data_IF_201148944489
#
_entry.id   IF_201148944489
#
_cell.length_a   1.000
_cell.length_b   1.000
_cell.length_c   1.000
_cell.angle_alpha   90.00
_cell.angle_beta   90.00
_cell.angle_gamma   90.00
#
_symmetry.space_group_name_H-M   'P 1'
#
loop_
_entity.id
_entity.type
_entity.pdbx_description
1 polymer ?
#
# COMPACT_ATOMS: atom_id res chain seq x y z
N UNK A 1 -0.71 -9.55 -28.30
CA UNK A 1 -0.90 -10.46 -26.92
C UNK A 1 0.17 -9.51 -25.88
N UNK A 2 0.24 -8.65 -24.74
CA UNK A 2 1.06 -7.88 -24.18
C UNK A 2 1.45 -9.18 -23.28
N UNK A 3 3.50 -8.85 -23.63
CA UNK A 3 4.03 -10.03 -22.73
C UNK A 3 3.60 -9.98 -20.53
N UNK A 4 3.61 -11.29 -20.33
CA UNK A 4 3.32 -11.27 -19.02
C UNK A 4 3.60 -10.03 -18.09
N UNK A 5 5.00 -9.43 -18.24
CA UNK A 5 5.40 -8.71 -17.75
C UNK A 5 5.14 -7.34 -17.31
N UNK A 6 4.55 -7.11 -19.15
CA UNK A 6 3.95 -5.49 -19.24
C UNK A 6 2.31 -5.22 -18.55
N UNK A 7 1.51 -6.75 -18.72
CA UNK A 7 0.42 -6.61 -17.70
C UNK A 7 0.26 -6.25 -16.22
N UNK A 8 1.86 -7.07 -15.83
CA UNK A 8 2.41 -7.12 -14.32
C UNK A 8 2.52 -5.52 -13.73
N UNK A 9 3.09 -5.03 -15.06
CA UNK A 9 3.41 -2.96 -14.62
C UNK A 9 2.08 -2.25 -14.98
N UNK A 10 0.77 -2.78 -16.01
CA UNK A 10 0.26 -2.02 -15.92
C UNK A 10 -0.66 -1.79 -14.37
N UNK A 11 -0.37 -3.05 -14.08
CA UNK A 11 -1.57 -3.40 -12.82
C UNK A 11 -1.00 -2.79 -11.64
N UNK A 12 0.67 -2.63 -11.52
CA UNK A 12 1.37 -2.04 -10.34
C UNK A 12 1.22 -0.42 -10.73
N UNK A 13 1.01 -0.05 -11.63
CA UNK A 13 0.97 1.20 -12.05
C UNK A 13 -0.76 1.46 -11.60
N UNK A 14 -1.69 1.29 -11.84
CA UNK A 14 -2.86 1.21 -11.73
C UNK A 14 -2.95 1.47 -9.79
N UNK A 15 -2.26 0.51 -9.03
CA UNK A 15 -2.08 0.37 -8.25
C UNK A 15 -1.87 1.54 -7.03
N UNK A 16 -0.54 1.87 -7.67
CA UNK A 16 0.13 3.14 -7.10
C UNK A 16 -0.92 4.58 -7.37
N UNK A 17 -1.50 4.38 -8.55
CA UNK A 17 -2.17 5.72 -8.88
C UNK A 17 -3.58 5.42 -8.16
N UNK A 18 -4.32 4.78 -7.56
CA UNK A 18 -5.41 4.70 -6.50
C UNK A 18 -4.95 4.74 -5.18
N UNK A 19 -3.55 4.20 -5.03
CA UNK A 19 -2.89 4.61 -3.44
C UNK A 19 -2.22 6.15 -3.27
N UNK A 20 -1.77 6.97 -4.19
CA UNK A 20 -1.84 8.28 -4.38
C UNK A 20 -2.80 9.00 -3.62
N UNK A 21 -3.90 8.56 -4.35
CA UNK A 21 -5.38 9.45 -3.66
C UNK A 21 -5.72 9.04 -2.07
N UNK A 22 -5.28 7.55 -1.73
CA UNK A 22 -5.54 7.44 -0.33
C UNK A 22 -4.81 7.84 0.65
N UNK A 23 -3.47 8.95 0.50
CA UNK A 23 -3.34 9.77 1.38
C UNK A 23 -3.59 10.78 1.58
N UNK A 24 -4.17 11.54 0.24
CA UNK A 24 -5.25 12.70 0.51
C UNK A 24 -6.38 12.72 0.97
N UNK A 25 -6.79 11.62 1.15
CA UNK A 25 -8.09 11.17 1.15
C UNK A 25 -8.39 10.79 3.67
N UNK A 26 -7.03 9.57 3.38
CA UNK A 26 -6.64 9.54 4.83
C UNK A 26 -6.64 10.78 5.22
N UNK A 27 -6.06 11.98 5.41
CA UNK A 27 -5.81 13.02 6.12
C UNK A 27 -6.90 14.03 5.84
N UNK A 28 -7.10 14.34 5.16
CA UNK A 28 -9.27 14.50 4.79
C UNK A 28 -9.85 14.16 5.96
N UNK A 29 -9.70 12.47 6.25
CA UNK A 29 -10.29 11.62 6.94
C UNK A 29 -9.85 12.12 8.33
N UNK A 30 -8.80 12.60 8.37
CA UNK A 30 -8.52 12.85 9.95
C UNK A 30 -8.84 14.29 10.26
N UNK A 31 -8.77 15.32 9.33
CA UNK A 31 -9.53 16.44 9.80
C UNK A 31 -11.22 16.21 9.72
N UNK A 32 -11.57 15.32 9.42
CA UNK A 32 -13.12 15.37 9.40
C UNK A 32 -13.44 14.34 10.66
N UNK A 33 -12.29 14.39 11.53
CA UNK A 33 -12.36 13.57 12.64
C UNK A 33 -13.03 12.32 12.92
N UNK A 34 -12.55 11.48 11.51
CA UNK A 34 -13.03 10.28 11.14
C UNK A 34 -12.59 9.23 11.84
N UNK A 35 -12.86 8.63 13.16
CA UNK A 35 -11.98 7.43 13.94
C UNK A 35 -11.34 6.26 12.64
N UNK A 36 -9.42 6.29 13.13
CA UNK A 36 -9.20 5.69 12.37
C UNK A 36 -9.03 4.20 12.35
N UNK A 37 -9.61 3.15 13.12
CA UNK A 37 -9.83 1.88 13.21
C UNK A 37 -11.28 1.81 12.85
N UNK A 38 -12.13 2.75 13.07
CA UNK A 38 -13.29 2.63 12.70
C UNK A 38 -13.20 2.76 11.06
N UNK A 39 -13.05 3.96 10.26
CA UNK A 39 -12.73 4.12 8.88
C UNK A 39 -11.71 2.84 8.31
N UNK A 40 -11.11 2.07 8.68
CA UNK A 40 -10.29 0.86 8.19
C UNK A 40 -11.54 -0.33 8.46
N UNK A 41 -12.15 -0.74 9.72
CA UNK A 41 -13.30 -1.94 9.84
C UNK A 41 -14.20 -1.20 8.68
N UNK A 42 -14.88 -0.07 8.65
CA UNK A 42 -16.07 -0.20 7.50
C UNK A 42 -15.09 -0.28 6.04
N UNK A 43 -14.56 0.09 5.70
CA UNK A 43 -13.51 -0.12 4.56
C UNK A 43 -13.21 -1.59 4.00
N UNK A 44 -13.26 -2.47 5.05
CA UNK A 44 -12.98 -3.96 4.77
C UNK A 44 -14.22 -4.49 5.08
N UNK A 45 -15.28 -4.24 5.49
CA UNK A 45 -16.57 -4.88 5.75
C UNK A 45 -17.18 -4.28 4.83
N UNK A 46 -16.94 -3.44 3.61
CA UNK A 46 -17.69 -3.01 2.80
C UNK A 46 -16.86 -3.94 1.47
N UNK A 47 -15.80 -3.81 1.65
CA UNK A 47 -14.88 -4.65 0.80
C UNK A 47 -15.00 -6.03 0.63
N UNK A 48 -15.18 -6.76 1.56
CA UNK A 48 -15.67 -7.97 1.96
C UNK A 48 -16.96 -8.07 1.06
N UNK A 49 -18.08 -7.36 1.41
CA UNK A 49 -19.23 -7.51 0.87
C UNK A 49 -19.13 -7.53 -0.10
N UNK A 50 -18.89 -6.49 -0.97
CA UNK A 50 -18.55 -6.52 -2.30
C UNK A 50 -18.01 -7.52 -2.65
N UNK A 51 -16.78 -8.02 -2.41
CA UNK A 51 -16.31 -9.77 -3.25
C UNK A 51 -17.33 -10.95 -3.03
N UNK A 52 -17.81 -11.11 -1.88
CA UNK A 52 -18.69 -12.03 -1.06
C UNK A 52 -19.39 -13.05 -2.09
N UNK A 53 -20.13 -12.45 -2.97
CA UNK A 53 -21.10 -13.19 -3.78
C UNK A 53 -19.65 -13.95 -4.88
N UNK A 54 -19.29 -13.16 -5.41
CA UNK A 54 -17.95 -13.78 -6.29
C UNK A 54 -16.70 -14.81 -6.06
N UNK A 55 -17.05 -15.04 -4.72
CA UNK A 55 -15.48 -15.75 -3.91
C UNK A 55 -15.95 -16.93 -3.03
N UNK A 56 -16.84 -16.75 -2.08
CA UNK A 56 -17.81 -17.81 -1.15
C UNK A 56 -17.28 -19.11 -1.78
N UNK A 57 -18.00 -19.27 -3.02
CA UNK A 57 -18.26 -20.56 -3.21
C UNK A 57 -16.81 -21.33 -3.48
N UNK A 58 -15.85 -20.67 -4.41
CA UNK A 58 -14.18 -20.63 -4.06
C UNK A 58 -13.88 -20.85 -3.12
N UNK A 59 -13.90 -20.61 -1.54
CA UNK A 59 -13.34 -20.43 0.02
C UNK A 59 -14.30 -21.74 0.40
N UNK A 60 -15.69 -21.52 0.21
CA UNK A 60 -15.68 -23.27 0.77
C UNK A 60 -15.80 -24.11 0.16
N UNK A 61 -15.55 -24.54 -1.03
CA UNK A 61 -15.02 -25.52 -2.03
C UNK A 61 -13.55 -25.76 -1.40
N UNK A 62 -12.72 -25.15 -1.13
CA UNK A 62 -11.21 -25.14 -0.84
C UNK A 62 -10.58 -24.58 0.99
N UNK A 63 -12.21 -24.83 1.79
CA UNK A 63 -11.63 -24.78 2.69
C UNK A 63 -10.61 -25.71 3.60
N UNK A 64 -10.44 -26.74 3.67
CA UNK A 64 -9.55 -27.54 3.50
C UNK A 64 -7.93 -26.91 3.47
N UNK A 65 -8.08 -26.04 2.31
CA UNK A 65 -6.86 -25.75 1.78
C UNK A 65 -6.20 -24.34 2.54
N UNK A 66 -7.49 -23.62 2.60
CA UNK A 66 -7.40 -22.59 3.75
C UNK A 66 -6.81 -22.61 4.63
N UNK A 67 -7.25 -23.97 5.69
CA UNK A 67 -7.41 -24.33 6.83
C UNK A 67 -5.63 -24.96 7.07
N UNK A 68 -5.12 -25.44 6.06
CA UNK A 68 -3.93 -26.03 6.38
C UNK A 68 -2.69 -24.80 5.88
N UNK A 69 -3.27 -23.46 5.54
CA UNK A 69 -2.48 -22.43 5.21
C UNK A 69 -2.85 -21.52 6.28
N UNK A 70 -3.50 -21.42 7.26
CA UNK A 70 -4.15 -20.35 7.97
C UNK A 70 -3.03 -19.42 8.81
N UNK A 71 -1.83 -20.38 8.91
CA UNK A 71 -1.07 -19.10 9.84
C UNK A 71 -0.54 -18.28 8.84
N UNK A 72 -0.19 -18.46 7.38
CA UNK A 72 0.34 -17.53 6.46
C UNK A 72 -0.91 -16.87 5.99
N UNK A 73 -2.08 -16.73 5.90
CA UNK A 73 -2.90 -16.20 5.78
C UNK A 73 -3.20 -15.21 6.63
N UNK A 74 -3.45 -15.69 8.03
CA UNK A 74 -3.59 -15.06 8.54
C UNK A 74 -2.43 -13.93 9.31
N UNK A 75 -0.81 -13.94 9.03
CA UNK A 75 -0.02 -13.14 8.78
C UNK A 75 -0.50 -12.36 7.77
N UNK A 76 -0.74 -12.48 6.54
CA UNK A 76 -1.33 -11.80 5.54
C UNK A 76 -2.07 -10.81 6.04
N UNK A 77 -3.17 -11.58 6.65
CA UNK A 77 -4.24 -10.27 7.40
C UNK A 77 -3.82 -9.06 8.32
N UNK A 78 -3.15 -9.59 9.42
CA UNK A 78 -2.78 -9.22 10.24
C UNK A 78 -1.69 -8.02 9.90
N UNK A 79 -0.67 -8.33 8.56
CA UNK A 79 0.44 -7.25 8.17
C UNK A 79 -0.21 -6.09 7.46
N UNK A 80 -1.57 -6.64 6.19
CA UNK A 80 -2.18 -5.62 5.37
C UNK A 80 -3.28 -5.20 5.65
N UNK A 81 -4.08 -5.72 6.21
CA UNK A 81 -4.94 -5.29 6.81
C UNK A 81 -5.52 -4.71 8.19
N UNK A 82 -5.03 -5.30 9.04
CA UNK A 82 -5.53 -4.94 10.44
C UNK A 82 -3.69 -3.70 10.32
N UNK A 83 -3.09 -4.33 10.73
CA UNK A 83 -1.68 -3.39 10.93
C UNK A 83 -1.44 -2.12 9.94
N UNK A 84 -1.28 -2.67 9.12
CA UNK A 84 -0.61 -0.81 7.97
C UNK A 84 -2.26 -0.77 7.93
N UNK A 85 -3.15 -0.16 7.02
CA UNK A 85 -4.29 0.36 7.20
C UNK A 85 -4.62 0.88 8.62
N UNK A 86 -4.72 0.34 9.60
CA UNK A 86 -5.09 1.06 10.79
C UNK A 86 -3.76 2.12 11.29
N UNK A 87 -2.86 1.95 11.43
CA UNK A 87 -2.10 2.70 11.69
C UNK A 87 -1.29 3.79 10.63
N UNK A 88 -1.08 3.61 9.10
CA UNK A 88 -1.65 4.47 8.10
C UNK A 88 -1.97 5.39 8.60
N UNK A 89 -3.64 5.07 8.68
CA UNK A 89 -4.58 6.50 9.43
C UNK A 89 -4.35 7.15 10.83
N UNK A 90 -4.01 6.36 11.58
CA UNK A 90 -3.93 6.93 12.37
C UNK A 90 -2.61 7.57 12.66
N UNK A 91 -1.21 7.14 12.19
CA UNK A 91 -0.29 8.18 12.19
C UNK A 91 -0.99 9.43 11.55
N UNK A 92 -1.49 9.15 10.39
CA UNK A 92 -2.20 10.89 9.80
C UNK A 92 -2.59 11.67 10.85
N UNK A 93 -3.17 11.57 11.59
CA UNK A 93 -3.36 12.39 12.53
C UNK A 93 -2.50 13.09 12.85
N UNK A 94 -1.16 12.67 13.24
CA UNK A 94 -0.24 13.29 13.97
C UNK A 94 1.02 13.55 13.16
N UNK A 95 0.93 13.30 11.61
CA UNK A 95 1.91 13.40 10.94
C UNK A 95 1.85 13.99 9.17
N UNK A 96 3.02 15.12 9.03
CA UNK A 96 2.53 15.58 7.73
C UNK A 96 2.43 14.59 6.50
N UNK A 97 1.66 14.59 5.21
CA UNK A 97 1.42 14.28 4.21
C UNK A 97 2.59 13.80 3.70
N UNK A 98 3.77 15.04 3.63
CA UNK A 98 4.93 15.09 2.98
C UNK A 98 5.83 13.60 3.50
N UNK A 99 6.05 13.46 4.44
CA UNK A 99 6.82 12.45 5.61
C UNK A 99 5.81 11.09 5.46
N UNK A 100 5.08 11.07 5.36
CA UNK A 100 3.88 9.46 5.40
C UNK A 100 4.23 9.26 4.01
N UNK A 101 4.97 10.15 2.63
CA UNK A 101 4.88 9.77 1.67
C UNK A 101 6.39 9.66 1.20
N UNK A 102 7.43 9.95 2.60
CA UNK A 102 8.68 9.71 2.41
C UNK A 102 9.17 8.26 2.81
N UNK A 103 8.40 7.96 4.48
CA UNK A 103 8.21 7.24 4.80
C UNK A 103 7.91 5.43 3.96
N UNK A 104 6.77 5.87 2.66
CA UNK A 104 6.45 4.89 2.01
C UNK A 104 7.33 4.33 1.19
N UNK A 105 8.35 5.32 0.56
CA UNK A 105 9.31 5.37 -0.22
C UNK A 105 10.61 4.39 0.36
N UNK A 106 10.48 4.09 1.23
CA UNK A 106 11.56 3.31 2.49
C UNK A 106 10.91 1.13 2.01
N UNK A 107 9.40 1.29 1.80
CA UNK A 107 8.80 -0.06 1.81
C UNK A 107 9.47 -0.32 0.59
N UNK A 108 9.72 -0.40 -0.50
CA UNK A 108 11.06 -1.34 -1.31
C UNK A 108 12.12 -2.07 -0.72
N UNK A 109 13.07 -1.39 0.07
CA UNK A 109 14.40 -1.39 0.78
C UNK A 109 13.49 -2.78 1.35
N UNK A 110 12.69 -2.58 2.48
CA UNK A 110 11.76 -3.61 2.94
C UNK A 110 11.62 -4.83 3.12
N UNK A 111 11.10 -4.40 1.42
CA UNK A 111 10.27 -5.60 1.09
C UNK A 111 11.64 -6.44 0.26
N UNK A 112 12.79 -6.22 0.17
CA UNK A 112 14.08 -6.43 -0.18
C UNK A 112 14.94 -7.00 0.78
N UNK A 113 14.72 -6.62 2.03
CA UNK A 113 15.00 -6.91 3.43
C UNK A 113 14.58 -8.41 3.29
N UNK A 114 13.41 -8.11 3.39
CA UNK A 114 12.05 -9.75 3.97
C UNK A 114 12.26 -10.41 3.22
N UNK A 115 12.26 -10.03 1.93
CA UNK A 115 12.50 -11.46 0.69
C UNK A 115 14.15 -12.01 0.96
N UNK A 116 15.07 -11.44 1.25
CA UNK A 116 16.34 -12.33 1.60
C UNK A 116 16.18 -12.69 3.22
N UNK A 117 15.68 -12.47 4.51
CA UNK A 117 15.51 -12.87 5.90
C UNK A 117 14.66 -14.12 5.20
N UNK A 118 13.83 -14.04 4.84
CA UNK A 118 12.73 -15.38 4.38
C UNK A 118 13.05 -16.27 3.65
N UNK A 119 14.50 -15.78 3.11
CA UNK A 119 14.57 -16.51 1.82
C UNK A 119 13.72 -17.10 0.46
N UNK A 120 12.95 -15.60 0.26
CA UNK A 120 11.63 -15.77 -0.88
C UNK A 120 12.13 -15.74 -2.24
N UNK A 121 12.81 -14.40 -2.45
CA UNK A 121 13.77 -14.13 -4.09
C UNK A 121 15.34 -13.23 -3.61
N UNK A 122 16.01 -13.86 -4.46
CA UNK A 122 17.24 -13.33 -4.49
C UNK A 122 17.05 -11.95 -4.63
N UNK A 123 18.22 -10.88 -4.66
CA UNK A 123 17.74 -9.53 -5.33
C UNK A 123 19.32 -9.28 -6.45
N UNK A 124 19.57 -8.81 -6.90
CA UNK A 124 20.31 -8.26 -7.96
C UNK A 124 20.74 -6.86 -7.99
N UNK A 125 21.90 -6.67 -8.74
CA UNK A 125 22.37 -5.46 -8.37
C UNK A 125 21.03 -4.33 -9.45
N UNK A 126 21.21 -4.66 -10.33
CA UNK A 126 19.87 -3.65 -10.71
C UNK A 126 19.05 -3.33 -9.89
N UNK A 127 18.12 -4.02 -9.74
CA UNK A 127 17.22 -4.08 -8.51
C UNK A 127 17.53 -3.14 -7.66
N UNK A 128 18.86 -3.27 -6.72
CA UNK A 128 19.56 -2.23 -5.61
C UNK A 128 19.41 -0.81 -6.29
N UNK A 129 20.53 -1.17 -7.60
CA UNK A 129 20.59 0.22 -8.51
C UNK A 129 19.10 1.03 -8.90
N UNK A 130 17.89 0.03 -9.43
CA UNK A 130 16.78 1.11 -9.17
C UNK A 130 16.25 1.61 -8.33
N UNK A 131 16.59 0.63 -7.12
CA UNK A 131 15.97 1.00 -5.79
C UNK A 131 16.33 2.41 -5.55
N UNK A 132 17.89 2.22 -5.57
CA UNK A 132 18.24 3.82 -4.97
C UNK A 132 17.68 5.09 -5.90
N UNK A 133 18.14 4.74 -7.33
CA UNK A 133 17.49 5.75 -7.98
C UNK A 133 16.37 6.49 -8.27
N UNK A 134 15.70 5.59 -7.86
CA UNK A 134 13.89 6.17 -7.42
C UNK A 134 13.53 6.49 -6.40
N UNK A 135 14.10 6.03 -5.19
CA UNK A 135 14.28 6.79 -3.89
C UNK A 135 14.69 8.20 -3.86
N UNK A 136 15.68 8.59 -5.05
CA UNK A 136 16.84 9.83 -4.86
C UNK A 136 15.46 10.76 -5.86
N UNK A 137 14.84 10.16 -6.38
CA UNK A 137 13.28 10.72 -7.59
C UNK A 137 12.77 11.05 -6.47
N UNK A 138 12.35 10.35 -5.13
CA UNK A 138 10.97 10.69 -4.63
C UNK A 138 11.59 11.77 -3.55
N UNK A 139 12.97 11.63 -3.21
CA UNK A 139 13.29 12.56 -2.26
C UNK A 139 13.55 13.83 -2.84
N UNK A 140 13.60 14.11 -4.44
CA UNK A 140 14.02 15.26 -4.89
C UNK A 140 12.38 16.05 -5.15
N UNK A 141 11.02 14.89 -5.26
CA UNK A 141 9.78 15.57 -5.31
C UNK A 141 9.26 16.10 -4.16
N UNK A 142 9.80 14.99 -3.28
CA UNK A 142 8.87 15.41 -2.05
C UNK A 142 9.90 16.62 -1.26
N UNK A 143 10.68 16.98 -1.83
CA UNK A 143 11.80 17.89 -0.80
C UNK A 143 11.49 19.22 -1.79
N UNK A 144 10.83 19.02 -2.62
CA UNK A 144 11.12 20.34 -3.84
C UNK A 144 12.44 20.59 -4.29
N UNK A 145 13.51 19.51 -4.40
CA UNK A 145 14.52 19.84 -4.53
C UNK A 145 15.26 20.93 -3.40
N UNK A 146 15.03 21.01 -2.90
CA UNK A 146 15.60 22.03 -0.88
C UNK A 146 16.03 20.81 0.08
N UNK A 147 16.85 20.40 -0.21
CA UNK A 147 17.66 19.65 0.97
C UNK A 147 17.51 19.96 2.49
N UNK A 148 17.31 21.33 2.50
CA UNK A 148 16.97 22.35 3.82
C UNK A 148 15.63 21.35 4.52
N UNK A 149 14.49 21.39 3.85
CA UNK A 149 13.25 20.38 3.98
C UNK A 149 13.72 19.13 4.38
N UNK A 150 14.55 17.96 4.41
CA UNK A 150 15.28 16.95 4.40
C UNK A 150 15.37 16.93 6.30
N UNK A 151 16.42 17.75 6.46
CA UNK A 151 17.78 18.11 7.17
C UNK A 151 16.61 18.52 8.56
N UNK A 152 15.26 19.75 8.28
CA UNK A 152 14.56 19.93 9.34
C UNK A 152 13.63 19.23 9.42
N UNK A 153 13.16 17.95 8.65
CA UNK A 153 12.15 17.12 9.30
C UNK A 153 12.45 17.09 10.92
N UNK A 154 10.85 17.37 11.28
CA UNK A 154 11.21 16.78 12.92
C UNK A 154 10.46 15.84 12.79
N UNK A 155 10.74 14.88 13.50
CA UNK A 155 10.35 13.40 13.79
C UNK A 155 9.43 13.30 14.71
N UNK A 156 8.01 12.81 14.80
CA UNK A 156 7.29 13.06 15.67
C UNK A 156 6.73 11.27 16.19
N UNK A 157 5.83 11.07 16.93
CA UNK A 157 4.89 10.14 17.20
C UNK A 157 4.29 9.45 16.10
N UNK A 158 3.98 10.31 14.94
CA UNK A 158 2.79 9.60 14.15
C UNK A 158 4.39 9.01 12.96
N UNK A 159 5.17 9.80 13.06
CA UNK A 159 6.36 8.54 11.93
C UNK A 159 6.75 7.63 12.58
N UNK A 160 7.18 7.47 13.85
CA UNK A 160 7.57 6.08 14.57
C UNK A 160 6.50 4.96 13.81
N UNK A 161 4.86 5.55 13.60
CA UNK A 161 4.15 4.78 13.90
C UNK A 161 4.25 4.14 12.77
N UNK A 162 4.18 5.06 11.56
CA UNK A 162 4.39 5.00 10.50
C UNK A 162 5.42 4.06 9.89
N UNK A 163 6.29 4.17 10.37
CA UNK A 163 7.54 3.15 9.91
C UNK A 163 7.28 1.35 10.36
N UNK A 164 6.25 1.76 11.55
CA UNK A 164 5.65 0.30 12.32
C UNK A 164 4.61 -0.32 11.01
N UNK A 165 3.94 0.65 10.15
CA UNK A 165 3.24 0.53 8.96
C UNK A 165 4.05 -0.07 7.65
N UNK A 166 4.74 0.50 7.57
CA UNK A 166 5.72 0.70 6.06
C UNK A 166 6.43 -1.10 6.52
N UNK A 167 6.59 -1.63 7.76
CA UNK A 167 7.48 -2.56 7.91
C UNK A 167 6.31 -3.61 7.60
N UNK A 168 5.02 -3.34 8.26
CA UNK A 168 4.10 -4.40 7.61
C UNK A 168 3.66 -4.67 6.62
N UNK A 169 3.73 -3.81 6.07
CA UNK A 169 3.16 -4.04 4.65
C UNK A 169 4.43 -4.44 3.76
N UNK A 170 5.58 -4.36 3.65
CA UNK A 170 6.81 -4.85 3.02
C UNK A 170 6.70 -6.33 3.57
N UNK A 171 6.29 -6.60 4.97
CA UNK A 171 6.29 -8.01 5.06
C UNK A 171 5.14 -8.65 4.67
N UNK A 172 4.08 -8.06 4.30
CA UNK A 172 3.29 -8.44 3.91
C UNK A 172 3.31 -8.91 1.97
N UNK A 173 3.81 -7.64 1.66
CA UNK A 173 4.41 -8.01 0.22
C UNK A 173 5.41 -8.81 -0.41
N UNK A 174 6.21 -9.08 0.59
CA UNK A 174 7.35 -10.53 0.41
C UNK A 174 6.88 -11.76 0.74
N UNK A 175 6.16 -11.64 1.73
CA UNK A 175 5.21 -12.98 2.04
C UNK A 175 3.93 -13.50 1.11
N UNK A 176 3.31 -12.58 0.27
CA UNK A 176 2.87 -13.14 -0.82
C UNK A 176 3.22 -13.87 -2.10
N UNK A 177 4.40 -13.65 -2.11
CA UNK A 177 5.55 -14.46 -2.57
C UNK A 177 5.92 -15.91 -2.30
N UNK A 178 5.59 -16.12 -1.00
CA UNK A 178 6.47 -17.14 -0.03
C UNK A 178 5.82 -18.74 -1.08
N UNK A 179 4.58 -18.65 -1.35
CA UNK A 179 3.84 -19.15 -1.77
C UNK A 179 3.14 -19.25 -2.91
N UNK A 180 2.53 -20.37 -3.84
CA UNK A 180 1.51 -20.07 -4.97
C UNK A 180 0.84 -20.47 -4.79
N UNK A 181 -0.52 -19.71 -4.01
CA UNK A 181 -1.89 -19.90 -3.49
C UNK A 181 -2.61 -20.48 -4.65
N UNK A 182 -3.43 -21.57 -4.52
CA UNK A 182 -4.48 -22.75 -5.28
C UNK A 182 -5.58 -21.80 -4.97
N UNK A 183 -5.83 -20.17 -4.70
CA UNK A 183 -6.94 -19.63 -5.03
C UNK A 183 -6.61 -18.71 -6.15
N UNK A 184 -8.01 -18.22 -6.76
CA UNK A 184 -8.12 -16.87 -7.61
C UNK A 184 -7.57 -15.66 -7.04
N UNK A 185 -7.29 -14.91 -7.86
CA UNK A 185 -6.60 -13.65 -6.59
C UNK A 185 -7.37 -13.00 -5.99
N UNK A 186 -8.72 -12.86 -6.63
CA UNK A 186 -9.82 -12.74 -5.52
C UNK A 186 -10.07 -13.23 -4.38
N UNK A 187 -10.62 -14.14 -4.27
CA UNK A 187 -10.57 -14.95 -3.53
C UNK A 187 -9.40 -15.10 -2.37
N UNK A 188 -8.11 -14.81 -2.99
CA UNK A 188 -7.40 -14.74 -2.10
C UNK A 188 -7.12 -13.72 -1.30
N UNK A 189 -7.58 -12.29 -1.91
CA UNK A 189 -7.71 -10.99 -0.91
C UNK A 189 -8.98 -11.24 -0.35
N UNK A 190 -10.18 -12.01 -0.70
CA UNK A 190 -11.47 -12.07 0.39
C UNK A 190 -11.13 -13.06 1.32
N UNK A 191 -9.66 -13.78 1.17
CA UNK A 191 -9.30 -14.53 2.80
C UNK A 191 -8.76 -14.01 3.47
N UNK A 192 -7.79 -13.08 3.10
CA UNK A 192 -6.93 -11.86 3.44
C UNK A 192 -7.48 -10.98 4.26
N UNK A 193 -8.94 -10.64 4.02
CA UNK A 193 -9.87 -9.81 4.05
C UNK A 193 -10.54 -10.33 5.42
N UNK A 194 -10.77 -11.23 4.89
CA UNK A 194 -11.45 -12.42 6.49
C UNK A 194 -10.66 -12.26 7.82
N UNK A 195 -9.32 -12.71 7.21
CA UNK A 195 -8.64 -13.11 8.34
C UNK A 195 -8.04 -11.60 9.15
N UNK A 196 -8.14 -10.42 8.66
CA UNK A 196 -7.48 -9.01 9.41
C UNK A 196 -8.70 -8.44 9.41
N UNK A 197 -9.70 -8.69 8.89
CA UNK A 197 -11.43 -8.42 9.93
C UNK A 197 -11.59 -8.80 11.57
N UNK A 198 -11.16 -9.94 11.57
CA UNK A 198 -11.53 -10.93 13.12
C UNK A 198 -10.59 -9.78 13.95
N UNK A 199 -9.60 -9.96 13.05
CA UNK A 199 -7.92 -9.18 14.30
C UNK A 199 -8.16 -7.83 14.36
N UNK A 200 -9.10 -6.81 13.58
CA UNK A 200 -9.30 -5.93 13.44
C UNK A 200 -10.75 -5.49 14.16
N UNK A 201 -11.51 -6.34 14.36
CA UNK A 201 -12.99 -6.15 15.13
C UNK A 201 -12.67 -5.79 16.62
N UNK A 202 -11.50 -6.54 17.35
CA UNK A 202 -11.48 -5.78 18.67
C UNK A 202 -10.85 -4.44 18.89
N UNK A 203 -9.82 -3.86 17.92
CA UNK A 203 -9.07 -2.59 17.71
C UNK A 203 -10.79 -1.39 17.53
N UNK A 204 -11.55 -1.82 16.61
CA UNK A 204 -12.56 -1.26 16.38
C UNK A 204 -13.72 -0.94 17.70
N UNK A 205 -13.84 -2.68 18.19
CA UNK A 205 -14.97 -2.28 19.50
C UNK A 205 -14.37 -1.62 20.30
N UNK A 206 -12.95 -1.24 21.12
CA UNK A 206 -12.28 -0.80 21.45
C UNK A 206 -12.56 0.73 21.07
N UNK A 207 -12.31 1.94 19.81
CA UNK A 207 -12.34 2.40 20.11
C UNK A 207 -13.53 3.03 19.96
N UNK A 208 -14.63 2.03 19.90
CA UNK A 208 -15.90 2.39 19.90
C UNK A 208 -16.48 3.16 21.39
N UNK A 209 -15.74 1.93 22.46
CA UNK A 209 -16.19 2.20 23.77
C UNK A 209 -14.90 2.93 24.38
N UNK A 210 -14.30 3.84 23.94
CA UNK A 210 -13.73 5.41 23.64
C UNK A 210 -14.62 6.14 23.63
N UNK A 211 -15.74 5.63 23.29
CA UNK A 211 -17.00 7.03 22.68
C UNK A 211 -16.69 7.60 21.54
N UNK A 212 -15.25 7.08 20.59
CA UNK A 212 -15.43 8.00 19.20
C UNK A 212 -16.51 7.46 18.64
N UNK A 213 -17.28 8.33 18.12
CA UNK A 213 -19.17 8.06 17.33
C UNK A 213 -18.24 8.11 15.54
N UNK A 214 -18.84 7.64 14.55
CA UNK A 214 -18.77 8.39 13.24
C UNK A 214 -20.08 8.59 12.93
N UNK A 215 -19.93 10.56 12.56
CA UNK A 215 -20.95 10.66 12.08
C UNK A 215 -21.50 10.51 10.68
N UNK A 216 -22.51 9.94 10.20
CA UNK A 216 -22.62 9.67 9.18
C UNK A 216 -23.04 10.70 7.73
N UNK A 217 -22.23 11.56 7.62
CA UNK A 217 -22.22 12.76 6.98
C UNK A 217 -21.48 12.28 5.30
N UNK A 218 -21.87 12.94 4.47
CA UNK A 218 -21.82 13.27 3.05
C UNK A 218 -20.20 12.89 3.11
N UNK A 219 -19.49 13.82 3.34
CA UNK A 219 -17.38 14.07 3.54
C UNK A 219 -17.83 12.11 3.69
N UNK A 220 -18.12 11.57 4.94
CA UNK A 220 -17.96 10.17 5.30
C UNK A 220 -17.90 8.99 4.29
N UNK A 221 -18.90 9.70 3.75
CA UNK A 221 -19.44 7.99 2.80
C UNK A 221 -19.07 8.42 1.30
N UNK A 222 -18.14 9.64 1.12
CA UNK A 222 -17.32 9.51 -0.13
C UNK A 222 -15.96 9.49 0.17
N UNK A 223 -15.72 9.62 1.47
CA UNK A 223 -14.21 8.70 1.96
C UNK A 223 -14.23 7.55 1.89
N UNK A 224 -15.59 7.28 2.31
CA UNK A 224 -15.64 5.74 2.22
C UNK A 224 -15.94 4.39 1.50
N UNK A 225 -16.45 5.33 0.49
CA UNK A 225 -16.95 4.87 -0.71
C UNK A 225 -15.34 4.72 -1.54
N UNK A 226 -14.49 5.75 -1.75
CA UNK A 226 -12.96 6.03 -2.47
C UNK A 226 -12.30 4.88 -2.02
N UNK A 227 -12.34 5.03 -0.82
CA UNK A 227 -11.38 3.50 -0.07
C UNK A 227 -11.63 2.25 0.00
N UNK A 228 -12.74 2.00 -0.16
CA UNK A 228 -13.32 1.08 -0.46
C UNK A 228 -13.11 0.47 -1.86
N UNK A 229 -13.76 1.36 -2.91
CA UNK A 229 -13.39 0.41 -4.30
C UNK A 229 -11.74 0.91 -4.48
N UNK A 230 -11.17 1.58 -4.50
CA UNK A 230 -9.92 2.25 -5.10
C UNK A 230 -8.62 1.33 -4.65
N UNK A 231 -8.29 2.18 -3.22
CA UNK A 231 -7.09 1.63 -2.77
C UNK A 231 -7.35 0.57 -1.89
N UNK A 232 -8.64 -0.20 -1.49
CA UNK A 232 -9.02 -1.35 -1.14
C UNK A 232 -9.31 -2.31 -1.97
N UNK A 233 -10.19 -2.32 -2.68
CA UNK A 233 -10.33 -3.71 -3.40
C UNK A 233 -9.53 -3.52 -4.99
N UNK A 234 -9.53 -2.49 -5.66
CA UNK A 234 -8.57 -2.42 -7.00
C UNK A 234 -7.51 -2.29 -6.72
N UNK A 235 -6.58 -1.94 -5.93
CA UNK A 235 -5.09 -1.68 -5.84
C UNK A 235 -4.76 -2.75 -5.18
N UNK A 236 -5.23 -3.14 -4.34
CA UNK A 236 -4.95 -4.67 -3.35
C UNK A 236 -5.30 -6.22 -4.49
N UNK A 237 -5.98 -6.28 -4.93
CA UNK A 237 -6.13 -6.80 -6.46
C UNK A 237 -5.31 -6.71 -7.21
N UNK A 238 -4.45 -5.71 -7.89
CA UNK A 238 -3.64 -5.27 -8.80
C UNK A 238 -2.38 -5.78 -8.63
N UNK A 239 -2.00 -5.12 -7.14
CA UNK A 239 -1.09 -5.75 -6.67
C UNK A 239 -0.19 -6.87 -5.99
N UNK A 240 -1.36 -8.03 -5.57
CA UNK A 240 -1.37 -8.79 -5.70
C UNK A 240 -1.24 -9.65 -7.06
N UNK A 241 -1.99 -9.36 -7.77
CA UNK A 241 -1.85 -9.72 -9.29
C UNK A 241 -0.21 -9.41 -9.99
N UNK A 242 0.15 -8.41 -9.71
CA UNK A 242 1.36 -7.84 -9.68
C UNK A 242 2.66 -8.83 -9.32
N UNK A 243 2.52 -9.02 -7.79
CA UNK A 243 3.59 -9.57 -7.30
C UNK A 243 3.73 -10.92 -7.48
N UNK A 244 2.76 -11.89 -8.13
CA UNK A 244 2.08 -12.84 -8.45
C UNK A 244 3.08 -12.96 -10.31
N UNK A 245 3.19 -12.39 -10.54
CA UNK A 245 3.86 -12.38 -12.13
C UNK A 245 5.05 -11.86 -12.03
N UNK A 246 5.59 -10.50 -11.42
CA UNK A 246 6.73 -10.02 -11.48
C UNK A 246 7.67 -10.42 -10.27
N UNK A 247 6.89 -11.06 -8.95
CA UNK A 247 7.64 -10.77 -7.94
C UNK A 247 8.10 -9.65 -6.60
N UNK A 248 7.84 -9.82 -5.66
CA UNK A 248 7.67 -8.51 -4.85
C UNK A 248 8.88 -8.06 -5.08
N UNK A 249 10.16 -8.25 -4.95
CA UNK A 249 11.22 -7.64 -5.23
C UNK A 249 11.21 -6.31 -6.56
N UNK A 250 10.50 -6.92 -7.91
CA UNK A 250 10.63 -5.83 -8.62
C UNK A 250 8.70 -4.99 -8.53
N UNK A 251 8.34 -5.75 -7.84
CA UNK A 251 6.99 -4.88 -7.89
C UNK A 251 6.93 -3.86 -6.61
N UNK A 252 7.69 -3.89 -5.59
CA UNK A 252 8.01 -2.80 -4.87
C UNK A 252 8.18 -1.45 -5.19
N UNK A 253 9.43 -1.28 -6.24
CA UNK A 253 9.65 -0.08 -6.88
C UNK A 253 8.55 0.33 -7.38
N UNK A 254 7.53 0.11 -7.74
CA UNK A 254 6.16 0.79 -8.39
C UNK A 254 5.67 2.01 -7.39
N UNK A 255 5.80 1.45 -5.96
CA UNK A 255 4.96 2.57 -5.19
C UNK A 255 6.01 3.83 -4.99
N UNK A 256 7.05 3.82 -5.33
CA UNK A 256 8.00 5.40 -5.98
C UNK A 256 6.92 6.08 -7.04
N UNK A 257 6.05 5.34 -7.82
CA UNK A 257 5.09 6.02 -8.73
C UNK A 257 4.48 6.89 -7.96
N UNK A 258 3.75 6.78 -6.57
CA UNK A 258 2.94 7.61 -5.60
C UNK A 258 3.51 9.26 -5.48
N UNK A 259 4.46 9.63 -5.12
CA UNK A 259 4.67 10.91 -5.36
C UNK A 259 4.53 11.52 -6.83
N UNK A 260 4.49 10.86 -7.87
CA UNK A 260 4.62 11.30 -8.74
C UNK A 260 3.14 11.93 -9.25
N UNK A 261 2.01 10.27 -9.12
CA UNK A 261 0.63 10.58 -9.21
C UNK A 261 0.14 11.74 -8.20
N UNK A 262 0.47 12.12 -6.71
CA UNK A 262 -0.17 12.84 -5.96
C UNK A 262 0.49 14.16 -6.59
N UNK A 263 1.61 14.21 -6.94
CA UNK A 263 1.61 15.41 -7.69
C UNK A 263 0.87 15.92 -9.00
N UNK A 264 0.71 15.05 -9.63
CA UNK A 264 -0.18 15.24 -10.86
C UNK A 264 -1.67 15.42 -10.07
N UNK A 265 -2.19 14.73 -9.31
CA UNK A 265 -3.43 15.51 -8.40
C UNK A 265 -3.22 16.16 -7.87
N UNK A 266 -2.23 17.03 -7.32
CA UNK A 266 -2.37 17.97 -6.60
C UNK A 266 -2.17 19.37 -7.85
N UNK A 267 -1.62 19.58 -8.61
CA UNK A 267 -1.65 20.16 -10.06
C UNK A 267 -3.31 20.71 -10.40
N UNK A 268 -3.99 19.42 -10.52
CA UNK A 268 -5.38 19.36 -11.18
C UNK A 268 -6.23 19.83 -9.93
N UNK A 269 -5.88 19.43 -8.58
CA UNK A 269 -7.24 19.78 -7.41
C UNK A 269 -6.80 21.04 -7.20
N UNK A 270 -5.37 21.42 -5.97
CA UNK A 270 -5.38 22.67 -6.26
C UNK A 270 -4.37 23.69 -6.65
N UNK A 271 -4.45 23.57 -8.30
CA UNK A 271 -3.91 24.10 -9.14
C UNK A 271 -2.37 24.48 -9.05
N UNK A 272 -1.48 23.56 -8.32
CA UNK A 272 -0.27 24.06 -8.37
C UNK A 272 0.28 24.04 -9.27
N UNK A 273 1.89 24.69 -9.23
CA UNK A 273 2.82 24.74 -11.09
C UNK A 273 3.43 23.80 -10.42
N UNK A 274 3.92 23.08 -11.86
CA UNK A 274 4.63 22.60 -12.76
C UNK A 274 5.96 23.00 -11.82
N UNK A 275 6.89 22.34 -11.43
CA UNK A 275 8.52 22.94 -11.38
C UNK A 275 9.40 21.85 -12.30
N UNK A 276 10.50 22.16 -12.10
CA UNK A 276 11.59 21.60 -12.95
C UNK A 276 12.11 19.98 -11.69
N UNK A 277 11.68 20.39 -10.53
CA UNK A 277 12.05 19.58 -9.88
C UNK A 277 11.41 18.31 -9.80
N UNK A 278 10.03 18.34 -10.31
CA UNK A 278 8.99 17.16 -10.31
C UNK A 278 9.29 16.80 -11.50
N UNK A 279 9.72 17.25 -12.67
CA UNK A 279 10.00 16.35 -14.17
C UNK A 279 11.77 16.17 -13.50
N UNK A 280 12.76 16.65 -12.83
CA UNK A 280 14.01 15.45 -12.68
C UNK A 280 13.45 14.47 -11.61
N UNK A 281 13.09 14.39 -10.51
CA UNK A 281 12.42 13.21 -9.75
C UNK A 281 11.78 12.58 -10.80
N UNK A 282 10.57 12.84 -11.39
CA UNK A 282 10.39 11.93 -12.28
C UNK A 282 10.89 10.72 -13.16
N UNK A 283 12.06 11.91 -13.59
CA UNK A 283 12.95 10.92 -14.83
C UNK A 283 13.83 9.74 -13.81
N UNK A 284 14.79 10.18 -12.41
CA UNK A 284 15.06 9.00 -11.56
C UNK A 284 14.04 8.06 -11.59
N UNK A 285 13.06 8.67 -11.06
CA UNK A 285 12.05 7.15 -10.75
C UNK A 285 11.53 6.14 -11.59
N UNK A 286 11.45 6.85 -12.67
CA UNK A 286 11.09 5.97 -14.20
C UNK A 286 12.38 4.50 -14.67
N UNK A 287 13.77 5.86 -14.34
CA UNK A 287 15.06 5.27 -14.55
C UNK A 287 15.13 4.32 -13.97
N UNK A 288 15.13 4.25 -12.68
CA UNK A 288 15.11 3.35 -11.37
C UNK A 288 13.91 2.04 -11.70
N UNK A 289 13.04 2.47 -11.99
CA UNK A 289 12.23 1.52 -12.38
C UNK A 289 12.55 0.68 -14.08
N UNK A 290 12.95 0.83 -14.43
CA UNK A 290 13.49 0.17 -16.01
C UNK A 290 14.80 -0.67 -15.67
N UNK A 291 15.98 0.20 -14.92
CA UNK A 291 17.05 -0.41 -14.18
C UNK A 291 16.93 -1.52 -13.31
N UNK A 292 15.19 -1.83 -12.55
CA UNK A 292 15.21 -2.95 -11.39
C UNK A 292 14.55 -3.92 -12.33
N UNK A 293 13.77 -3.51 -13.41
CA UNK A 293 13.24 -4.10 -14.64
C UNK A 293 13.78 -5.06 -14.98
N UNK A 294 15.17 -4.80 -15.50
CA UNK A 294 16.37 -4.78 -16.68
C UNK A 294 16.84 -7.07 -15.60
N UNK A 295 17.02 -6.54 -14.24
CA UNK A 295 17.04 -7.91 -13.76
C UNK A 295 16.68 -9.08 -14.06
N UNK A 296 16.90 -10.29 -14.63
CA UNK A 296 16.49 -11.09 -15.06
C UNK A 296 16.24 -12.10 -13.49
N UNK A 297 15.07 -12.77 -14.03
CA UNK A 297 14.92 -13.56 -12.68
C UNK A 297 15.77 -15.00 -12.35
N UNK A 298 16.35 -14.96 -11.49
CA UNK A 298 17.54 -15.80 -10.65
C UNK A 298 16.22 -16.62 -10.14
#
# INVERSE_FOLDING_TARGET
MFSKDKTAYIFLILAALFWSGNFIVGKAASLFEIPPFTLNFYRWTFAWLILAPFTLKEIFRKKNYIINNIKLILILGITSITVFNSIVYYSLNFTQVISGVLMISTIPVMIIFFCWVFKIEKTNFYQILGVFFSLMGVVVIVTNANISKLLNLNFNKGDLWMVVAMFSWAMYSALLRKKKFKLSQISLLQTIISAGLILLLPAYLIEMALGYKVDIHLPFILTLTYVVLFPGLASFFFWIKGISIIGSNRSGIFLHLMPIFSTIMAMFIFKEKFMIFHLIGAILIITGIILSSKGRRI
#
